data_IF_801553164509
#
_entry.id   IF_801553164509
#
_cell.length_a   1.000
_cell.length_b   1.000
_cell.length_c   1.000
_cell.angle_alpha   90.00
_cell.angle_beta   90.00
_cell.angle_gamma   90.00
#
_symmetry.space_group_name_H-M   'P 1'
#
loop_
_entity.id
_entity.type
_entity.pdbx_description
1 polymer ?
#
# COMPACT_ATOMS: atom_id res chain seq x y z
N UNK A 1 4.51 25.98 16.44
CA UNK A 1 4.58 25.64 16.15
C UNK A 1 3.64 24.42 15.66
N UNK A 2 3.34 24.54 15.59
CA UNK A 2 3.38 24.00 15.14
C UNK A 2 2.91 23.72 14.22
N UNK A 3 3.18 23.79 13.53
CA UNK A 3 2.60 23.68 12.92
C UNK A 3 2.93 22.01 11.62
N UNK A 4 3.27 21.97 12.37
CA UNK A 4 3.36 20.93 12.06
C UNK A 4 2.21 20.16 12.20
N UNK A 5 1.33 20.68 12.61
CA UNK A 5 0.16 19.70 12.94
C UNK A 5 -0.39 19.19 11.66
N UNK A 6 -0.33 19.90 11.42
CA UNK A 6 -1.15 19.57 9.76
C UNK A 6 -0.57 18.41 9.12
N UNK A 7 0.43 18.45 9.29
CA UNK A 7 1.67 17.96 8.69
C UNK A 7 1.20 16.27 9.30
N UNK A 8 0.74 16.05 10.03
CA UNK A 8 0.77 15.18 11.45
C UNK A 8 -0.66 14.14 10.67
N UNK A 9 -1.49 14.49 9.37
CA UNK A 9 -2.34 14.04 8.94
C UNK A 9 -2.06 12.58 8.07
N UNK A 10 -3.21 12.08 8.42
CA UNK A 10 -2.46 10.83 7.50
C UNK A 10 -3.20 10.90 5.94
N UNK A 11 -2.44 10.31 5.20
CA UNK A 11 -2.59 10.20 4.01
C UNK A 11 -4.25 9.09 3.85
N UNK A 12 -4.85 9.30 3.02
CA UNK A 12 -5.79 8.24 2.52
C UNK A 12 -5.00 7.03 1.43
N UNK A 13 -5.24 5.53 1.91
CA UNK A 13 -4.60 4.89 1.03
C UNK A 13 -5.61 4.39 0.39
N UNK A 14 -5.03 4.06 -1.37
CA UNK A 14 -6.08 3.66 -2.13
C UNK A 14 -5.72 1.75 -2.61
N UNK A 15 -6.71 0.94 -2.14
CA UNK A 15 -6.08 -0.43 -2.34
C UNK A 15 -6.41 -1.03 -3.49
N UNK A 16 -5.50 -1.40 -4.14
CA UNK A 16 -5.60 -2.33 -5.55
C UNK A 16 -6.59 -3.34 -5.16
N UNK A 17 -7.06 -3.84 -6.40
CA UNK A 17 -8.08 -5.03 -6.20
C UNK A 17 -7.51 -6.21 -5.58
N UNK A 18 -5.92 -6.89 -5.76
CA UNK A 18 -5.22 -7.72 -5.23
C UNK A 18 -5.09 -7.87 -3.87
N UNK A 19 -5.65 -6.63 -3.03
CA UNK A 19 -4.56 -6.43 -2.07
C UNK A 19 -5.99 -5.65 -0.63
N UNK A 20 -7.47 -6.15 -1.66
CA UNK A 20 -8.90 -5.59 -0.67
C UNK A 20 -8.34 -6.77 0.74
N UNK A 21 -8.16 -7.43 0.83
CA UNK A 21 -7.82 -8.06 2.32
C UNK A 21 -7.58 -7.23 3.31
N UNK A 22 -6.46 -6.19 3.05
CA UNK A 22 -6.07 -5.62 4.08
C UNK A 22 -6.47 -4.45 4.52
N UNK A 23 -7.86 -4.07 4.11
CA UNK A 23 -8.88 -3.39 4.19
C UNK A 23 -9.16 -3.16 5.46
N UNK A 24 -9.38 -4.08 6.28
CA UNK A 24 -10.12 -4.12 7.88
C UNK A 24 -8.99 -3.84 8.80
N UNK A 25 -7.36 -4.74 8.60
CA UNK A 25 -6.43 -4.34 8.88
C UNK A 25 -5.97 -3.41 9.19
N UNK A 26 -5.86 -2.75 8.19
CA UNK A 26 -5.50 -1.29 8.17
C UNK A 26 -6.39 0.05 8.81
N UNK A 27 -7.65 -0.70 8.85
CA UNK A 27 -8.63 0.59 9.63
C UNK A 27 -8.36 0.35 10.43
N UNK A 28 -8.86 -1.14 11.41
CA UNK A 28 -8.39 -1.08 12.73
C UNK A 28 -7.06 -0.87 13.16
N UNK A 29 -6.01 -0.65 12.40
CA UNK A 29 -4.67 0.48 12.80
C UNK A 29 -4.93 2.01 12.41
N UNK A 30 -6.14 2.55 12.02
CA UNK A 30 -6.35 3.75 12.20
C UNK A 30 -5.83 4.24 11.00
N UNK A 31 -6.11 3.72 9.55
CA UNK A 31 -6.12 4.13 8.45
C UNK A 31 -7.11 4.42 7.68
N UNK A 32 -7.39 5.35 6.92
CA UNK A 32 -8.52 6.00 5.84
C UNK A 32 -8.03 4.74 5.15
N UNK A 33 -9.15 3.79 4.00
CA UNK A 33 -8.82 3.34 2.80
C UNK A 33 -10.26 3.46 1.97
N UNK A 34 -9.52 3.65 0.94
CA UNK A 34 -10.38 3.75 -0.46
C UNK A 34 -10.56 2.20 -1.41
N UNK A 35 -11.18 1.76 -1.87
CA UNK A 35 -10.77 0.52 -2.78
C UNK A 35 -10.86 0.61 -4.10
N UNK A 36 -10.25 0.29 -4.85
CA UNK A 36 -10.33 0.42 -6.32
C UNK A 36 -11.84 -1.07 -6.67
N UNK A 37 -12.47 0.06 -7.66
CA UNK A 37 -13.74 -0.41 -7.91
C UNK A 37 -13.59 -1.52 -8.92
N UNK A 38 -14.21 -2.74 -9.23
CA UNK A 38 -13.79 -3.84 -10.42
C UNK A 38 -14.21 -2.82 -11.29
N UNK A 39 -13.02 -3.02 -12.99
CA UNK A 39 -13.28 -2.30 -13.53
C UNK A 39 -12.40 -1.35 -13.89
N UNK A 40 -12.00 -0.88 -13.07
CA UNK A 40 -10.97 0.68 -13.13
C UNK A 40 -9.77 0.08 -14.06
N UNK A 41 -9.37 0.80 -14.95
CA UNK A 41 -8.23 0.59 -16.03
C UNK A 41 -7.25 1.30 -14.65
N UNK A 42 -5.89 1.15 -14.87
CA UNK A 42 -4.94 1.22 -14.47
C UNK A 42 -4.96 2.91 -14.76
N UNK A 43 -5.10 3.59 -16.12
CA UNK A 43 -4.95 4.88 -15.86
C UNK A 43 -6.27 5.10 -15.15
N UNK A 44 -7.19 5.13 -15.06
CA UNK A 44 -8.03 5.58 -14.08
C UNK A 44 -7.95 5.37 -12.53
N UNK A 45 -6.98 4.13 -12.50
CA UNK A 45 -6.54 4.70 -10.90
C UNK A 45 -5.54 5.85 -10.81
N UNK A 46 -4.36 5.76 -11.65
CA UNK A 46 -3.65 6.88 -11.44
C UNK A 46 -4.30 8.00 -11.26
N UNK A 47 -5.24 8.12 -12.31
CA UNK A 47 -5.32 9.54 -11.87
C UNK A 47 -6.30 9.89 -11.01
N UNK A 48 -7.16 8.99 -10.39
CA UNK A 48 -8.11 8.70 -9.31
C UNK A 48 -6.78 9.11 -7.98
N UNK A 49 -5.59 8.25 -7.94
CA UNK A 49 -4.74 9.13 -6.81
C UNK A 49 -4.12 9.84 -6.71
N UNK A 50 -4.04 10.63 -8.35
CA UNK A 50 -3.28 11.58 -8.14
C UNK A 50 -4.14 13.04 -7.55
N UNK A 51 -5.13 12.72 -8.29
CA UNK A 51 -6.06 14.16 -8.03
C UNK A 51 -6.74 14.43 -6.72
N UNK A 52 -6.59 12.92 -5.52
CA UNK A 52 -7.12 12.89 -4.21
C UNK A 52 -5.66 12.84 -3.32
N UNK A 53 -4.50 12.73 -3.64
CA UNK A 53 -3.22 12.72 -3.54
C UNK A 53 -3.14 11.21 -2.16
N UNK A 54 -3.61 10.05 -2.88
CA UNK A 54 -3.97 9.00 -2.07
C UNK A 54 -2.40 8.24 -2.28
N UNK A 55 -2.50 7.69 -1.69
CA UNK A 55 -1.08 5.97 -1.55
C UNK A 55 -1.60 5.38 -2.19
N UNK A 56 -1.21 4.57 -3.29
CA UNK A 56 -1.21 3.27 -3.83
C UNK A 56 -0.92 2.38 -3.39
N UNK A 57 -1.61 1.25 -2.98
CA UNK A 57 -1.17 -0.44 -1.93
C UNK A 57 -1.71 -1.53 -3.11
N UNK A 58 -0.14 -1.95 -3.94
CA UNK A 58 -0.58 -2.83 -4.56
C UNK A 58 0.33 -3.94 -4.74
N UNK A 59 0.49 -4.94 -4.96
CA UNK A 59 1.78 -6.29 -5.98
C UNK A 59 1.44 -6.01 -7.53
N UNK A 60 0.97 -4.99 -7.98
CA UNK A 60 1.40 -5.08 -9.17
C UNK A 60 2.51 -3.97 -9.32
N UNK A 61 3.56 -4.73 -10.27
CA UNK A 61 4.76 -3.84 -10.60
C UNK A 61 4.68 -2.97 -11.47
N UNK A 62 3.52 -3.19 -12.14
CA UNK A 62 3.59 -2.07 -13.36
C UNK A 62 2.87 -0.90 -12.86
N UNK A 63 1.94 -1.20 -11.61
CA UNK A 63 1.29 -0.05 -11.62
C UNK A 63 1.61 0.38 -10.62
N UNK A 64 2.60 0.01 -9.72
CA UNK A 64 3.65 1.14 -8.93
C UNK A 64 4.29 1.89 -9.58
N UNK A 65 5.06 1.06 -10.25
CA UNK A 65 6.35 1.88 -11.60
C UNK A 65 5.26 2.61 -12.43
N UNK A 66 4.09 3.17 -12.86
CA UNK A 66 3.59 4.33 -13.41
C UNK A 66 3.52 5.41 -12.34
N UNK A 67 2.67 5.26 -11.23
CA UNK A 67 2.65 5.64 -10.42
C UNK A 67 4.00 6.36 -9.26
N UNK A 68 5.16 5.92 -9.52
CA UNK A 68 6.28 6.51 -9.61
C UNK A 68 6.39 7.35 -10.45
N UNK A 69 6.30 6.87 -11.23
CA UNK A 69 6.86 7.92 -12.55
C UNK A 69 6.00 9.23 -12.80
N UNK A 70 5.11 9.32 -12.10
CA UNK A 70 3.58 10.08 -11.89
C UNK A 70 3.86 11.17 -10.67
N UNK A 71 5.14 10.58 -9.97
CA UNK A 71 4.78 11.26 -8.81
C UNK A 71 3.63 10.60 -7.42
N UNK A 72 3.01 9.86 -7.60
CA UNK A 72 2.57 9.04 -6.90
C UNK A 72 3.18 8.61 -5.64
N UNK A 73 2.38 8.41 -4.41
CA UNK A 73 3.38 7.75 -3.68
C UNK A 73 2.84 5.85 -3.24
N UNK A 74 3.64 5.16 -3.17
CA UNK A 74 3.37 3.79 -3.08
C UNK A 74 3.93 2.93 -2.38
N UNK A 75 3.28 1.83 -1.93
CA UNK A 75 3.45 1.04 -1.06
C UNK A 75 3.54 -0.17 -1.81
N UNK A 76 4.57 -0.89 -2.00
CA UNK A 76 4.95 -2.45 -2.88
C UNK A 76 5.19 -2.91 -1.69
N UNK A 77 3.57 -4.28 -1.65
CA UNK A 77 3.31 -5.25 -1.39
C UNK A 77 3.48 -6.65 -1.41
N UNK A 78 4.62 -6.41 -2.81
CA UNK A 78 4.46 -7.87 -3.57
C UNK A 78 5.12 -9.14 -2.82
N UNK A 79 5.32 -10.24 -3.79
CA UNK A 79 5.28 -11.37 -2.89
C UNK A 79 7.05 -11.18 -2.42
N UNK A 80 7.70 -10.84 -2.91
CA UNK A 80 9.31 -10.70 -2.59
C UNK A 80 9.51 -9.79 -1.42
N UNK A 81 8.78 -9.14 -0.98
CA UNK A 81 8.83 -8.66 0.59
C UNK A 81 7.98 -9.30 1.10
N UNK A 82 6.66 -10.44 0.53
CA UNK A 82 6.03 -11.42 1.71
C UNK A 82 7.02 -12.47 1.99
N UNK A 83 7.73 -13.09 1.09
CA UNK A 83 8.20 -14.09 0.80
C UNK A 83 9.98 -13.55 2.42
N UNK A 84 10.20 -12.46 1.66
CA UNK A 84 11.80 -12.06 2.57
C UNK A 84 10.89 -12.53 4.64
N UNK A 85 9.94 -11.75 4.63
CA UNK A 85 9.15 -11.53 5.80
C UNK A 85 8.46 -12.95 6.43
N UNK A 86 8.20 -13.72 5.42
CA UNK A 86 7.88 -15.53 6.14
C UNK A 86 9.27 -16.06 6.42
N UNK A 87 10.28 -15.65 5.34
CA UNK A 87 11.72 -16.28 5.46
C UNK A 87 12.17 -15.92 7.42
N UNK A 88 12.29 -14.76 7.37
CA UNK A 88 12.52 -13.87 8.85
C UNK A 88 11.88 -14.90 9.99
N UNK A 89 10.20 -15.13 9.92
CA UNK A 89 10.20 -15.68 10.75
C UNK A 89 10.19 -17.17 10.91
N UNK A 90 10.50 -17.78 9.96
CA UNK A 90 10.57 -19.50 9.58
C UNK A 90 12.12 -18.87 10.58
N UNK A 91 13.10 -18.25 10.58
CA UNK A 91 14.60 -18.50 11.26
C UNK A 91 14.23 -18.20 12.45
N UNK A 92 13.46 -17.51 12.64
CA UNK A 92 13.66 -16.77 14.27
C UNK A 92 13.04 -17.98 14.82
N UNK A 93 11.37 -17.81 14.51
CA UNK A 93 10.55 -19.43 15.76
C UNK A 93 10.67 -20.79 15.51
N UNK A 94 11.33 -21.29 14.15
CA UNK A 94 11.15 -22.52 13.63
C UNK A 94 12.04 -22.94 13.60
N UNK A 95 13.61 -22.55 13.23
CA UNK A 95 14.89 -23.09 12.94
C UNK A 95 15.92 -22.41 14.15
N UNK A 96 16.22 -23.97 14.67
CA UNK A 96 17.11 -23.36 15.80
C UNK A 96 18.32 -23.87 15.27
N UNK A 97 19.60 -23.51 15.76
CA UNK A 97 20.63 -23.36 15.71
C UNK A 97 21.30 -24.39 17.09
N UNK A 98 22.16 -25.19 16.19
CA UNK A 98 22.21 -26.25 17.04
C UNK A 98 23.82 -26.34 17.08
#
# INVERSE_FOLDING_TARGET
>A
MSSIRAASKKPTLLLDEQVLGLDEFLRDLGWNTVKVKPGMTDDIVLRFAKENSYVVISQDRKLLSRCRLQGINVVDIGFEDLARRVHQILMRDLVTES
#
